data_IF_659065834507
#
_entry.id   IF_659065834507
#
_cell.length_a   1.000
_cell.length_b   1.000
_cell.length_c   1.000
_cell.angle_alpha   90.00
_cell.angle_beta   90.00
_cell.angle_gamma   90.00
#
_symmetry.space_group_name_H-M   'P 1'
#
loop_
_entity.id
_entity.type
_entity.pdbx_description
1 polymer ?
#
# COMPACT_ATOMS: atom_id res chain seq x y z
N UNK A 1 -8.66 15.26 2.87
CA UNK A 1 -9.41 14.09 2.72
C UNK A 1 -8.73 13.75 4.41
N UNK A 2 -10.12 13.53 4.89
CA UNK A 2 -9.97 12.31 6.62
C UNK A 2 -10.01 11.60 6.77
N UNK A 3 -8.66 10.82 7.47
CA UNK A 3 -8.90 9.57 8.03
C UNK A 3 -8.47 9.34 9.30
N UNK A 4 -9.36 7.62 9.52
CA UNK A 4 -9.38 6.70 10.48
C UNK A 4 -9.24 5.68 10.57
N UNK A 5 -7.58 5.11 11.08
CA UNK A 5 -7.40 4.06 11.22
C UNK A 5 -7.74 3.00 12.40
N UNK A 6 -8.32 2.16 12.47
CA UNK A 6 -8.55 1.72 13.53
C UNK A 6 -8.03 0.05 13.68
N UNK A 7 -7.29 -0.09 15.34
CA UNK A 7 -6.72 -1.74 15.47
C UNK A 7 -7.33 -2.20 16.62
N UNK A 8 -8.27 -3.25 16.14
CA UNK A 8 -8.65 -4.27 17.26
C UNK A 8 -8.06 -5.61 17.75
N UNK A 9 -8.13 -5.40 18.92
CA UNK A 9 -6.96 -6.88 19.36
C UNK A 9 -8.09 -7.65 20.45
N UNK A 10 -8.38 -8.47 20.03
CA UNK A 10 -8.98 -9.42 20.58
C UNK A 10 -8.28 -10.56 21.39
N UNK A 11 -8.19 -10.56 22.79
CA UNK A 11 -7.63 -12.03 23.35
C UNK A 11 -8.53 -11.79 24.81
N UNK A 12 -9.10 -12.84 24.44
CA UNK A 12 -10.86 -13.39 25.32
C UNK A 12 -10.07 -13.25 26.99
N UNK A 13 -10.80 -12.47 27.71
CA UNK A 13 -11.77 -12.04 27.57
C UNK A 13 -12.37 -10.36 27.34
N UNK A 14 -10.84 -9.67 27.03
CA UNK A 14 -10.63 -8.91 26.56
C UNK A 14 -10.49 -8.73 24.85
N UNK A 15 -10.89 -7.14 24.98
CA UNK A 15 -11.36 -6.72 23.23
C UNK A 15 -10.69 -5.28 23.34
N UNK A 16 -9.91 -4.58 22.90
CA UNK A 16 -8.82 -3.48 22.93
C UNK A 16 -9.22 -2.92 21.79
N UNK A 17 -9.56 -1.51 21.49
CA UNK A 17 -9.61 -0.96 20.26
C UNK A 17 -8.62 0.20 20.05
N UNK A 18 -7.93 0.82 18.86
CA UNK A 18 -7.42 2.06 19.24
C UNK A 18 -7.70 2.50 17.97
N UNK A 19 -7.51 3.62 17.98
CA UNK A 19 -7.89 5.24 16.90
C UNK A 19 -7.53 5.75 16.30
N UNK A 20 -6.74 6.17 15.98
CA UNK A 20 -5.78 7.00 15.08
C UNK A 20 -6.70 7.90 13.75
N UNK A 21 -6.88 9.05 14.06
CA UNK A 21 -7.87 10.32 13.58
C UNK A 21 -6.70 10.91 12.91
N UNK A 22 -6.75 11.74 11.65
CA UNK A 22 -6.25 12.70 10.89
C UNK A 22 -6.57 13.18 9.80
N UNK A 23 -5.83 14.12 9.04
CA UNK A 23 -5.63 14.18 7.62
C UNK A 23 -5.13 13.36 7.01
N UNK A 24 -5.03 13.04 5.77
CA UNK A 24 -4.33 12.37 4.55
C UNK A 24 -4.95 12.81 3.40
N UNK A 25 -3.90 12.43 2.37
CA UNK A 25 -4.32 12.72 1.16
C UNK A 25 -5.28 12.24 0.36
N UNK A 26 -5.60 12.85 -0.78
CA UNK A 26 -6.79 12.45 -1.39
C UNK A 26 -6.46 10.98 -2.47
N UNK A 27 -7.32 10.32 -2.65
CA UNK A 27 -7.50 9.11 -3.59
C UNK A 27 -6.69 7.71 -2.73
N UNK A 28 -6.96 7.85 -1.45
CA UNK A 28 -7.11 6.37 -0.89
C UNK A 28 -8.44 6.19 -0.71
N UNK A 29 -8.69 4.49 -0.75
CA UNK A 29 -9.78 3.70 -0.77
C UNK A 29 -9.73 3.10 0.84
N UNK A 30 -11.29 2.67 1.50
CA UNK A 30 -11.30 1.90 2.76
C UNK A 30 -10.40 0.49 2.36
N UNK A 31 -9.57 0.26 3.53
CA UNK A 31 -9.08 -1.39 3.49
C UNK A 31 -9.50 -1.87 4.79
N UNK A 32 -8.90 -3.00 5.04
CA UNK A 32 -8.95 -4.16 5.95
C UNK A 32 -8.77 -5.44 5.71
N UNK A 33 -7.92 -5.38 7.13
CA UNK A 33 -7.38 -6.58 7.11
C UNK A 33 -7.66 -7.12 8.70
N UNK A 34 -7.69 -9.08 8.41
CA UNK A 34 -7.73 -9.77 9.72
C UNK A 34 -6.96 -10.65 10.01
N UNK A 35 -5.87 -10.65 10.96
CA UNK A 35 -5.08 -12.10 11.13
C UNK A 35 -5.23 -12.37 12.94
N UNK A 36 -4.44 -14.08 12.82
CA UNK A 36 -4.28 -14.24 13.86
C UNK A 36 -2.93 -13.65 14.27
N UNK A 37 -2.45 -13.35 15.73
CA UNK A 37 -1.38 -13.30 16.61
C UNK A 37 -0.88 -14.09 17.89
N UNK A 38 -0.26 -15.26 17.94
CA UNK A 38 -0.53 -15.90 18.54
C UNK A 38 -1.83 -16.46 18.79
N UNK A 39 -2.34 -16.45 20.29
CA UNK A 39 -4.11 -16.63 20.26
C UNK A 39 -4.53 -15.29 19.87
N UNK A 40 -4.38 -14.05 19.56
CA UNK A 40 -5.27 -13.21 19.64
C UNK A 40 -5.60 -12.99 17.87
N UNK A 41 -6.88 -12.66 17.66
CA UNK A 41 -6.94 -11.94 16.75
C UNK A 41 -6.91 -10.21 16.78
N UNK A 42 -5.98 -9.93 15.37
CA UNK A 42 -5.98 -8.64 15.36
C UNK A 42 -6.81 -8.37 14.08
N UNK A 43 -7.33 -7.51 13.93
CA UNK A 43 -8.31 -6.31 12.87
C UNK A 43 -7.57 -5.15 12.72
N UNK A 44 -7.73 -4.78 11.23
CA UNK A 44 -6.89 -3.54 11.08
C UNK A 44 -7.85 -2.87 9.90
N UNK A 45 -8.56 -1.94 10.62
CA UNK A 45 -9.11 -0.94 8.90
C UNK A 45 -8.46 0.81 8.82
N UNK A 46 -8.47 0.88 7.70
CA UNK A 46 -8.46 2.23 7.41
C UNK A 46 -9.78 2.90 6.80
N UNK A 47 -10.72 4.03 7.11
CA UNK A 47 -11.42 4.34 6.87
C UNK A 47 -11.38 5.59 6.25
N UNK A 48 -11.61 6.50 5.34
CA UNK A 48 -11.16 7.50 4.27
C UNK A 48 -13.04 8.44 4.29
N UNK A 49 -12.81 9.78 3.98
CA UNK A 49 -13.88 10.64 3.78
C UNK A 49 -13.79 11.93 3.58
N UNK A 50 -13.96 12.81 2.43
CA UNK A 50 -13.73 13.94 2.29
C UNK A 50 -14.80 15.08 2.95
N UNK A 51 -15.43 15.11 3.44
CA UNK A 51 -16.23 16.63 4.16
C UNK A 51 -15.61 16.44 5.17
N UNK A 52 -15.49 17.63 6.28
CA UNK A 52 -15.01 18.51 7.12
C UNK A 52 -15.63 17.34 8.43
N UNK A 53 -14.77 17.24 9.28
CA UNK A 53 -14.98 16.55 10.62
C UNK A 53 -15.35 15.07 10.39
N UNK A 54 -15.50 14.59 8.94
CA UNK A 54 -16.46 12.99 8.88
C UNK A 54 -15.84 12.16 9.13
N UNK A 55 -14.74 12.28 9.93
CA UNK A 55 -13.97 11.48 11.05
C UNK A 55 -14.33 11.47 12.51
N UNK A 56 -14.97 12.45 12.87
CA UNK A 56 -15.42 12.30 14.30
C UNK A 56 -15.78 11.29 14.99
N UNK A 57 -16.58 10.72 13.93
CA UNK A 57 -17.54 9.72 14.81
C UNK A 57 -16.95 8.37 14.45
N UNK A 58 -17.48 7.41 15.32
CA UNK A 58 -16.82 5.97 15.88
C UNK A 58 -16.63 5.08 13.72
N UNK A 59 -15.60 4.64 13.49
CA UNK A 59 -15.87 4.03 12.20
C UNK A 59 -16.83 2.47 12.03
N UNK A 60 -17.20 2.96 10.91
CA UNK A 60 -18.53 1.99 10.63
C UNK A 60 -17.82 0.58 10.62
N UNK A 61 -17.09 0.12 10.54
CA UNK A 61 -16.47 -1.22 10.04
C UNK A 61 -15.30 -1.52 11.77
N UNK A 62 -15.79 -1.36 12.74
CA UNK A 62 -15.73 -2.26 13.73
C UNK A 62 -16.29 -3.64 13.72
N UNK A 63 -15.36 -4.89 14.21
CA UNK A 63 -16.07 -6.00 14.68
C UNK A 63 -16.41 -5.70 16.24
N UNK A 64 -18.08 -5.54 15.56
CA UNK A 64 -18.60 -5.49 17.03
C UNK A 64 -19.16 -7.46 17.48
N UNK A 65 -19.43 -7.12 19.06
CA UNK A 65 -19.38 -8.16 19.77
C UNK A 65 -21.29 -9.48 18.78
N UNK A 66 -21.72 -8.61 18.40
CA UNK A 66 -22.72 -9.52 17.44
C UNK A 66 -22.20 -10.20 16.16
N UNK A 67 -20.87 -9.12 15.69
CA UNK A 67 -20.26 -9.77 14.53
C UNK A 67 -19.76 -11.08 15.06
N UNK A 68 -19.12 -10.82 16.28
CA UNK A 68 -18.48 -12.70 17.12
C UNK A 68 -19.04 -13.80 17.41
N UNK A 69 -20.42 -13.46 17.37
CA UNK A 69 -20.99 -14.07 17.62
C UNK A 69 -21.81 -14.70 16.01
N UNK A 70 -21.74 -14.36 15.22
CA UNK A 70 -21.82 -14.79 13.76
C UNK A 70 -20.90 -15.65 13.88
N UNK A 71 -20.02 -15.69 13.68
CA UNK A 71 -18.71 -16.44 13.65
C UNK A 71 -19.27 -17.75 13.67
N UNK A 72 -18.99 -17.26 15.24
CA UNK A 72 -19.97 -18.90 16.21
C UNK A 72 -20.96 -19.71 15.74
N UNK A 73 -22.37 -18.64 14.65
CA UNK A 73 -23.45 -19.14 14.72
C UNK A 73 -23.21 -19.34 13.16
N UNK A 74 -22.92 -20.70 12.55
CA UNK A 74 -23.75 -21.02 11.42
C UNK A 74 -23.87 -20.57 10.54
N UNK A 75 -22.65 -19.59 9.96
CA UNK A 75 -23.17 -18.75 8.70
C UNK A 75 -22.39 -19.54 7.18
N UNK A 76 -23.25 -20.00 6.51
CA UNK A 76 -22.01 -21.20 6.07
C UNK A 76 -21.63 -20.80 4.54
N UNK A 77 -21.83 -19.45 4.33
CA UNK A 77 -21.05 -18.51 2.94
C UNK A 77 -20.03 -17.86 3.77
N UNK A 78 -19.28 -17.84 4.92
CA UNK A 78 -17.76 -17.44 5.42
C UNK A 78 -16.98 -18.25 4.95
N UNK A 79 -16.54 -17.27 3.91
CA UNK A 79 -14.43 -17.45 3.81
C UNK A 79 -13.80 -18.23 4.56
N UNK A 80 -13.04 -19.72 4.62
CA UNK A 80 -11.92 -19.87 5.42
C UNK A 80 -10.73 -19.52 4.31
N UNK A 81 -9.99 -19.21 5.58
CA UNK A 81 -8.16 -18.88 4.89
C UNK A 81 -7.14 -19.28 5.73
N UNK A 82 -6.18 -19.06 5.29
CA UNK A 82 -4.88 -19.33 6.45
C UNK A 82 -4.91 -17.79 6.86
N UNK A 83 -3.96 -18.22 7.73
CA UNK A 83 -3.21 -17.13 9.01
C UNK A 83 -2.31 -17.02 9.71
N UNK A 84 -1.37 -16.06 9.69
CA UNK A 84 -0.12 -16.22 10.30
C UNK A 84 0.28 -14.46 10.19
N UNK A 85 1.82 -14.42 11.02
CA UNK A 85 2.12 -12.76 11.06
C UNK A 85 3.44 -13.26 11.05
N UNK A 86 4.48 -12.57 10.49
CA UNK A 86 5.79 -12.47 11.04
C UNK A 86 6.58 -12.42 12.48
N UNK A 87 5.70 -11.36 12.76
CA UNK A 87 5.63 -10.95 13.64
C UNK A 87 5.44 -11.84 15.16
N UNK A 88 5.24 -12.95 14.88
CA UNK A 88 4.99 -14.27 15.86
C UNK A 88 5.93 -15.76 15.18
N UNK A 89 6.51 -15.26 14.57
CA UNK A 89 7.13 -16.25 13.30
C UNK A 89 6.17 -17.94 12.76
N UNK A 90 4.88 -16.99 12.94
CA UNK A 90 4.28 -18.24 12.30
C UNK A 90 4.16 -18.41 10.85
N UNK A 91 4.57 -17.60 10.22
CA UNK A 91 4.74 -17.29 8.88
C UNK A 91 5.48 -18.83 7.64
N UNK A 92 7.00 -18.36 8.53
CA UNK A 92 8.23 -19.63 7.92
C UNK A 92 7.83 -21.13 8.50
N UNK A 93 7.27 -21.57 9.01
CA UNK A 93 7.13 -22.72 9.72
C UNK A 93 6.08 -23.99 8.82
N UNK A 94 5.40 -23.46 8.22
CA UNK A 94 4.22 -24.37 6.89
C UNK A 94 3.21 -24.49 8.05
N UNK A 95 3.21 -24.40 9.43
CA UNK A 95 1.88 -23.76 10.38
C UNK A 95 0.93 -22.83 10.27
N UNK A 96 0.60 -23.00 9.04
CA UNK A 96 -0.45 -21.84 8.78
C UNK A 96 -1.88 -22.13 9.80
N UNK A 97 -2.04 -21.47 10.51
CA UNK A 97 -3.23 -21.42 11.35
C UNK A 97 -4.33 -21.01 10.80
N UNK A 98 -5.46 -21.93 10.87
CA UNK A 98 -6.87 -21.92 9.95
C UNK A 98 -7.93 -20.85 10.49
N UNK A 99 -8.33 -19.88 9.86
CA UNK A 99 -9.03 -18.71 10.31
C UNK A 99 -10.35 -18.72 9.37
N UNK A 100 -11.34 -18.20 9.98
CA UNK A 100 -12.40 -18.01 9.67
C UNK A 100 -13.21 -16.46 9.61
N UNK A 101 -12.98 -16.64 8.23
CA UNK A 101 -13.77 -14.87 7.94
C UNK A 101 -14.51 -14.36 8.53
N UNK A 102 -14.67 -13.11 8.96
CA UNK A 102 -15.64 -12.11 9.66
C UNK A 102 -16.81 -11.88 8.90
N UNK A 103 -16.31 -11.09 7.65
CA UNK A 103 -17.80 -10.67 6.62
C UNK A 103 -17.73 -11.43 5.77
N UNK A 104 -18.83 -11.63 4.93
CA UNK A 104 -19.03 -12.17 3.54
C UNK A 104 -18.04 -11.99 2.96
N UNK A 105 -17.61 -10.67 2.85
CA UNK A 105 -17.32 -10.21 1.61
C UNK A 105 -15.61 -10.06 1.98
N UNK A 106 -15.40 -11.03 2.84
CA UNK A 106 -13.80 -10.81 3.03
C UNK A 106 -13.77 -12.14 1.73
N UNK A 107 -11.93 -11.75 1.46
CA UNK A 107 -11.25 -13.04 0.53
C UNK A 107 -9.98 -13.24 1.94
N UNK A 108 -9.49 -13.97 1.34
CA UNK A 108 -7.99 -14.26 1.33
C UNK A 108 -7.40 -13.84 1.01
N UNK A 109 -6.14 -12.92 1.76
CA UNK A 109 -5.19 -12.36 1.86
C UNK A 109 -3.71 -12.82 1.88
N UNK A 110 -2.90 -12.55 1.37
CA UNK A 110 -1.08 -12.16 1.75
C UNK A 110 -0.47 -11.58 0.99
N UNK A 111 -0.19 -10.75 1.85
CA UNK A 111 0.85 -9.77 1.71
C UNK A 111 2.13 -9.81 2.43
N UNK A 112 2.87 -9.49 1.53
CA UNK A 112 4.58 -9.72 1.67
C UNK A 112 5.50 -8.40 1.32
N UNK A 113 5.96 -8.42 2.46
CA UNK A 113 7.06 -7.37 2.19
C UNK A 113 8.41 -7.82 2.57
N UNK A 114 9.49 -6.89 1.35
CA UNK A 114 10.71 -7.32 2.09
C UNK A 114 11.18 -5.58 1.50
N UNK A 115 12.22 -5.48 2.44
CA UNK A 115 12.88 -4.20 2.60
C UNK A 115 14.22 -4.01 3.43
N UNK A 116 15.05 -3.94 1.94
CA UNK A 116 16.77 -4.25 2.44
C UNK A 116 16.95 -2.56 3.26
N UNK A 117 17.06 -3.40 4.60
CA UNK A 117 17.57 -1.72 5.55
C UNK A 117 19.26 -1.86 5.18
N UNK A 118 19.66 -0.20 5.40
CA UNK A 118 21.29 0.10 5.04
C UNK A 118 21.78 -0.24 6.44
N UNK A 119 20.75 -0.73 7.62
CA UNK A 119 21.67 -0.84 8.81
C UNK A 119 21.37 -2.34 9.34
N UNK A 120 19.61 -3.08 9.15
CA UNK A 120 19.43 -4.27 9.82
C UNK A 120 18.82 -5.09 9.39
N UNK A 121 19.25 -6.45 8.60
CA UNK A 121 18.49 -7.36 7.36
C UNK A 121 17.21 -7.67 8.38
N UNK A 122 15.66 -6.48 8.05
CA UNK A 122 14.70 -7.02 8.56
C UNK A 122 14.06 -8.41 7.73
N UNK A 123 13.88 -9.41 8.34
CA UNK A 123 13.51 -10.36 8.11
C UNK A 123 12.08 -10.22 7.12
N UNK A 124 11.69 -11.12 6.21
CA UNK A 124 10.37 -11.04 5.51
C UNK A 124 9.20 -10.83 6.13
N UNK A 125 8.99 -9.31 5.99
CA UNK A 125 7.57 -9.13 6.83
C UNK A 125 6.41 -10.05 6.23
N UNK A 126 5.85 -10.78 6.55
CA UNK A 126 4.68 -11.18 5.84
C UNK A 126 3.13 -11.37 6.76
N UNK A 127 1.77 -11.24 6.46
CA UNK A 127 0.57 -10.94 7.05
C UNK A 127 -0.19 -11.95 6.15
N UNK A 128 -0.85 -13.27 6.38
CA UNK A 128 -2.00 -13.60 6.16
C UNK A 128 -3.33 -13.65 6.71
N UNK A 129 -4.06 -13.33 6.16
CA UNK A 129 -5.86 -13.69 6.59
C UNK A 129 -6.89 -13.33 5.54
N UNK A 130 -7.86 -12.60 6.22
CA UNK A 130 -9.23 -12.23 5.76
C UNK A 130 -9.18 -10.77 5.58
N UNK A 131 -9.80 -9.93 4.65
CA UNK A 131 -9.98 -9.04 4.42
C UNK A 131 -10.53 -8.19 3.15
N UNK A 132 -10.36 -6.67 3.06
CA UNK A 132 -10.75 -6.12 1.63
C UNK A 132 -9.56 -5.23 1.50
N UNK A 133 -9.20 -5.61 0.32
CA UNK A 133 -8.16 -4.89 -0.32
C UNK A 133 -8.60 -4.42 -2.00
N UNK A 134 -8.33 -2.77 -2.08
CA UNK A 134 -9.19 -2.58 -3.48
C UNK A 134 -8.33 -2.99 -4.41
N UNK A 135 -8.51 -2.79 -5.46
CA UNK A 135 -7.51 -3.71 -6.80
C UNK A 135 -6.98 -5.09 -6.47
N UNK A 136 -7.05 -5.89 -5.29
CA UNK A 136 -6.89 -7.08 -5.56
C UNK A 136 -7.41 -8.09 -5.57
N UNK A 137 -8.00 -7.53 -7.14
CA UNK A 137 -8.41 -9.25 -7.88
C UNK A 137 -7.51 -9.80 -8.78
N UNK A 138 -6.16 -9.10 -9.22
CA UNK A 138 -4.85 -9.11 -9.70
C UNK A 138 -4.09 -9.61 -8.49
N UNK A 139 -2.60 -9.90 -8.97
CA UNK A 139 -1.63 -9.93 -7.92
C UNK A 139 -1.15 -8.22 -8.05
N UNK A 140 -1.26 -7.85 -6.65
CA UNK A 140 -0.38 -6.44 -6.61
C UNK A 140 1.29 -6.45 -6.08
N UNK A 141 1.91 -6.18 -7.28
CA UNK A 141 3.21 -6.86 -6.98
C UNK A 141 4.15 -5.29 -7.43
N UNK A 142 5.07 -5.43 -6.74
CA UNK A 142 6.52 -3.92 -6.97
C UNK A 142 7.56 -4.38 -6.31
N UNK A 143 8.54 -4.47 -7.34
CA UNK A 143 9.94 -4.87 -6.83
C UNK A 143 10.85 -3.65 -7.37
N UNK A 144 12.05 -2.98 -6.95
CA UNK A 144 13.13 -2.24 -6.90
C UNK A 144 14.72 -3.52 -6.41
N UNK A 145 15.64 -2.41 -6.46
CA UNK A 145 16.66 -3.00 -5.90
C UNK A 145 16.53 -3.38 -4.50
N UNK A 146 15.78 -2.21 -3.84
CA UNK A 146 15.96 -2.37 -2.22
C UNK A 146 14.72 -3.27 -2.14
N UNK A 147 13.45 -3.34 -2.54
CA UNK A 147 12.41 -3.26 -2.11
C UNK A 147 11.66 -4.34 -3.02
N UNK A 148 10.78 -5.26 -2.56
CA UNK A 148 9.78 -6.30 -2.74
C UNK A 148 8.35 -5.91 -2.17
N UNK A 149 7.55 -5.76 -2.76
CA UNK A 149 6.10 -5.85 -2.55
C UNK A 149 5.06 -6.64 -2.80
N UNK A 150 4.31 -7.41 -2.11
CA UNK A 150 3.41 -8.25 -2.96
C UNK A 150 2.31 -8.42 -2.31
N UNK A 151 1.43 -8.46 -2.93
CA UNK A 151 -0.35 -8.69 -2.14
C UNK A 151 -1.07 -9.46 -3.16
N UNK A 152 -1.30 -10.74 -2.79
CA UNK A 152 -2.44 -11.40 -3.36
C UNK A 152 -3.84 -11.54 -2.45
N UNK A 153 -4.91 -11.42 -3.19
CA UNK A 153 -6.15 -12.38 -2.67
C UNK A 153 -6.85 -13.26 -3.85
N UNK A 154 -7.65 -13.87 -3.02
CA UNK A 154 -8.36 -14.77 -3.82
C UNK A 154 -9.52 -15.47 -3.07
N UNK A 155 -10.57 -16.10 -3.85
CA UNK A 155 -11.42 -15.64 -3.12
C UNK A 155 -12.30 -17.81 -2.99
N UNK A 156 -11.78 -18.36 -2.83
CA UNK A 156 -11.63 -19.83 -3.02
C UNK A 156 -11.13 -20.22 -1.48
N UNK A 157 -12.05 -21.03 -0.57
CA UNK A 157 -11.35 -21.34 0.34
C UNK A 157 -9.97 -21.81 0.26
N UNK A 158 -9.10 -21.46 1.69
CA UNK A 158 -7.79 -22.37 1.90
C UNK A 158 -6.44 -21.66 0.80
N UNK A 159 -7.33 -20.35 -0.30
CA UNK A 159 -6.49 -20.53 -1.33
C UNK A 159 -4.96 -19.35 -1.37
N UNK A 160 -4.76 -18.95 0.23
CA UNK A 160 -3.89 -18.41 0.47
C UNK A 160 -2.88 -19.43 0.92
N UNK A 161 -2.56 -20.39 0.74
CA UNK A 161 -1.69 -21.46 1.34
C UNK A 161 -0.53 -21.13 0.50
N UNK A 162 0.37 -20.30 -0.24
CA UNK A 162 1.59 -20.08 -0.83
C UNK A 162 2.30 -19.90 0.64
N UNK A 163 3.49 -20.81 0.80
CA UNK A 163 4.69 -20.38 1.73
C UNK A 163 6.07 -19.99 1.15
N UNK A 164 6.02 -19.66 0.21
CA UNK A 164 7.65 -19.33 -0.39
C UNK A 164 7.95 -18.28 0.22
N UNK A 165 9.08 -18.17 0.54
CA UNK A 165 10.13 -17.42 1.03
C UNK A 165 10.93 -16.79 -0.32
N UNK A 166 10.52 -15.27 -0.33
CA UNK A 166 10.77 -14.60 -1.36
C UNK A 166 12.30 -14.12 -1.34
N UNK A 167 12.54 -14.45 -0.01
CA UNK A 167 14.44 -13.78 0.24
C UNK A 167 15.31 -14.83 -0.30
N UNK A 168 15.07 -16.14 -0.03
CA UNK A 168 15.66 -17.59 -0.57
C UNK A 168 15.13 -17.75 -1.85
N UNK A 169 14.46 -17.88 -2.28
CA UNK A 169 13.56 -18.41 -3.62
C UNK A 169 12.73 -17.05 -4.52
N UNK A 170 13.44 -16.02 -4.92
CA UNK A 170 12.92 -14.93 -5.86
C UNK A 170 12.34 -15.70 -6.81
N UNK A 171 10.84 -15.00 -7.32
CA UNK A 171 10.40 -15.17 -8.68
C UNK A 171 10.98 -15.59 -9.55
N UNK A 172 11.01 -16.20 -11.39
CA UNK A 172 11.07 -16.35 -11.90
C UNK A 172 11.27 -14.71 -12.47
N UNK A 173 13.02 -14.23 -13.62
CA UNK A 173 12.56 -13.74 -14.44
C UNK A 173 11.85 -13.88 -15.52
N UNK A 174 10.87 -12.37 -15.69
CA UNK A 174 10.03 -11.93 -17.02
C UNK A 174 10.86 -11.66 -18.34
N UNK A 175 12.07 -11.17 -18.22
CA UNK A 175 13.04 -10.49 -19.46
C UNK A 175 12.69 -9.01 -19.83
N UNK A 176 11.84 -8.46 -18.42
CA UNK A 176 11.78 -6.70 -18.71
C UNK A 176 13.30 -6.40 -17.90
N UNK A 177 13.67 -5.28 -18.10
CA UNK A 177 14.47 -4.70 -17.71
C UNK A 177 14.40 -3.10 -17.32
N UNK A 178 14.36 -2.71 -15.80
CA UNK A 178 14.00 -0.98 -15.26
C UNK A 178 14.24 -0.77 -14.88
N UNK A 179 14.86 0.79 -14.75
CA UNK A 179 15.09 1.49 -13.73
C UNK A 179 14.74 1.84 -12.42
N UNK A 180 15.76 1.50 -11.97
CA UNK A 180 15.44 1.47 -10.46
C UNK A 180 15.96 2.62 -9.08
N UNK A 181 15.09 2.74 -8.09
CA UNK A 181 15.78 4.31 -7.27
C UNK A 181 14.65 4.05 -6.11
N UNK A 182 15.03 4.74 -5.42
CA UNK A 182 14.36 5.06 -4.00
C UNK A 182 14.53 6.16 -3.19
N UNK A 183 14.20 7.39 -3.25
CA UNK A 183 14.66 8.48 -2.38
C UNK A 183 14.14 9.62 -2.74
N UNK A 184 14.70 10.85 -2.89
CA UNK A 184 14.55 12.52 -3.40
C UNK A 184 15.55 12.40 -4.59
N UNK A 185 15.72 13.31 -4.71
CA UNK A 185 16.44 13.85 -6.66
C UNK A 185 17.86 13.75 -6.22
N UNK A 186 17.92 14.50 -4.70
CA UNK A 186 19.59 14.40 -4.22
C UNK A 186 20.41 13.24 -3.80
N UNK A 187 19.24 12.22 -3.28
CA UNK A 187 19.74 11.31 -2.63
C UNK A 187 18.50 10.22 -2.55
N UNK A 188 19.31 9.16 -3.24
CA UNK A 188 18.66 7.58 -3.68
C UNK A 188 18.16 7.70 -4.96
N UNK A 189 17.45 8.97 -5.68
CA UNK A 189 16.28 8.78 -7.18
C UNK A 189 17.83 10.05 -7.82
N UNK A 190 19.06 10.53 -7.09
CA UNK A 190 19.67 11.39 -8.33
C UNK A 190 20.33 10.99 -9.35
N UNK A 191 20.68 11.00 -10.61
CA UNK A 191 20.77 10.85 -12.09
C UNK A 191 22.18 9.57 -11.46
N UNK A 192 23.34 9.72 -10.88
CA UNK A 192 24.38 8.63 -10.40
C UNK A 192 23.98 8.00 -9.60
N UNK A 193 22.77 7.70 -8.92
CA UNK A 193 22.54 6.80 -8.12
C UNK A 193 21.04 5.66 -8.59
N UNK A 194 20.71 6.09 -9.56
CA UNK A 194 19.79 5.56 -10.75
C UNK A 194 20.21 4.27 -10.76
N UNK A 195 19.92 2.75 -10.53
CA UNK A 195 20.24 1.52 -10.93
C UNK A 195 19.19 1.03 -12.10
N UNK A 196 19.84 -0.05 -12.45
CA UNK A 196 18.74 -1.69 -12.61
C UNK A 196 18.14 -2.46 -12.31
N UNK A 197 17.01 -2.56 -12.44
CA UNK A 197 16.40 -4.33 -11.78
C UNK A 197 15.92 -4.79 -12.90
N UNK A 198 16.05 -6.05 -12.91
CA UNK A 198 15.52 -7.40 -13.69
C UNK A 198 13.70 -7.35 -12.91
N UNK A 199 13.17 -7.65 -13.77
CA UNK A 199 11.66 -7.70 -13.19
C UNK A 199 11.18 -9.13 -13.41
N UNK A 200 10.76 -9.39 -12.34
CA UNK A 200 10.26 -11.30 -11.82
C UNK A 200 8.96 -11.55 -11.87
N UNK A 201 8.57 -12.82 -12.67
CA UNK A 201 6.83 -12.65 -12.37
C UNK A 201 6.01 -11.95 -12.60
N UNK A 202 5.10 -11.75 -12.02
CA UNK A 202 3.79 -10.68 -12.73
C UNK A 202 4.14 -8.93 -12.87
N UNK A 203 5.41 -9.02 -12.74
CA UNK A 203 5.66 -7.22 -12.19
C UNK A 203 6.07 -7.09 -13.64
N UNK A 204 5.31 -6.96 -14.69
CA UNK A 204 5.67 -6.70 -16.28
C UNK A 204 5.54 -5.66 -16.74
N UNK A 205 5.81 -4.22 -16.15
CA UNK A 205 5.45 -2.99 -16.26
C UNK A 205 6.90 -2.13 -15.95
N UNK A 206 7.42 -1.33 -16.73
CA UNK A 206 8.08 -0.43 -15.66
C UNK A 206 7.17 0.51 -15.11
N UNK A 207 7.62 0.86 -13.60
CA UNK A 207 7.20 2.31 -13.02
C UNK A 207 7.86 2.85 -12.50
N UNK A 208 7.43 4.10 -12.64
CA UNK A 208 7.89 5.36 -12.16
C UNK A 208 6.61 6.47 -11.33
N UNK A 209 7.54 6.37 -10.12
CA UNK A 209 5.70 7.56 -9.24
C UNK A 209 6.81 8.84 -8.88
N UNK A 210 5.61 9.38 -8.08
CA UNK A 210 6.41 10.31 -7.43
C UNK A 210 5.37 11.22 -6.19
N UNK A 211 5.86 11.76 -4.95
CA UNK A 211 4.86 12.74 -4.16
C UNK A 211 5.48 12.95 -3.39
N UNK A 212 4.81 13.20 -2.38
CA UNK A 212 5.23 13.99 -1.19
C UNK A 212 5.15 12.92 0.23
N UNK A 213 6.10 12.59 0.77
CA UNK A 213 6.33 11.86 1.31
C UNK A 213 5.61 12.52 2.77
N UNK A 214 4.29 11.50 3.41
CA UNK A 214 3.63 12.01 4.56
C UNK A 214 3.80 12.50 5.75
N UNK A 215 4.87 11.94 6.00
CA UNK A 215 5.64 12.39 7.58
C UNK A 215 6.75 13.37 7.73
N UNK A 216 8.03 13.00 6.09
CA UNK A 216 8.99 14.29 5.93
C UNK A 216 8.31 15.59 5.10
N UNK A 217 7.10 15.44 4.89
CA UNK A 217 6.54 16.51 3.50
C UNK A 217 7.37 16.95 2.12
N UNK A 218 8.67 16.06 2.64
CA UNK A 218 9.53 15.97 1.38
C UNK A 218 9.14 15.48 0.01
N UNK A 219 9.02 15.73 -1.39
CA UNK A 219 9.01 14.83 -2.09
C UNK A 219 9.93 13.61 -2.70
N UNK A 220 9.86 13.14 -3.01
CA UNK A 220 9.98 11.40 -2.78
C UNK A 220 9.60 10.82 -4.52
N UNK A 221 10.79 10.10 -4.97
CA UNK A 221 10.58 9.41 -6.27
C UNK A 221 10.71 7.56 -6.00
N UNK A 222 10.15 7.39 -6.71
CA UNK A 222 10.57 5.43 -6.83
C UNK A 222 10.32 4.75 -7.98
N UNK A 223 11.35 4.58 -8.51
CA UNK A 223 11.29 3.77 -9.92
C UNK A 223 11.57 2.26 -9.85
N UNK A 224 10.51 1.21 -10.26
CA UNK A 224 10.84 -0.23 -10.52
C UNK A 224 10.11 -1.38 -11.66
N UNK A 225 10.09 -2.18 -10.86
CA UNK A 225 9.05 -3.44 -11.96
C UNK A 225 7.99 -3.28 -11.29
N UNK A 226 7.10 -3.38 -11.63
CA UNK A 226 5.18 -2.97 -11.05
C UNK A 226 4.51 -3.95 -11.81
N UNK A 227 3.65 -4.78 -11.27
CA UNK A 227 2.03 -5.36 -11.91
C UNK A 227 1.42 -4.64 -12.61
N UNK A 228 0.53 -5.17 -13.94
CA UNK A 228 -0.67 -4.29 -14.15
C UNK A 228 -1.62 -3.82 -13.50
N UNK A 229 -2.11 -4.39 -12.26
CA UNK A 229 -2.94 -4.04 -10.99
C UNK A 229 -2.44 -2.91 -10.10
N UNK A 230 -0.67 -3.29 -10.09
CA UNK A 230 -0.53 -1.76 -9.06
C UNK A 230 -0.03 -0.88 -9.68
N UNK A 231 -0.13 -0.36 -11.29
CA UNK A 231 -0.11 0.95 -12.21
C UNK A 231 -1.81 1.11 -11.52
N UNK A 232 -2.80 0.62 -12.03
CA UNK A 232 -4.02 0.83 -12.01
C UNK A 232 -4.61 1.22 -10.54
N UNK A 233 -4.12 1.40 -9.90
CA UNK A 233 -4.36 1.44 -8.26
C UNK A 233 -3.24 2.73 -7.56
N UNK A 234 -3.90 3.08 -6.50
CA UNK A 234 -3.43 3.91 -5.70
C UNK A 234 -2.51 2.80 -4.69
N UNK A 235 -1.64 1.82 -4.98
CA UNK A 235 -0.67 1.16 -3.87
C UNK A 235 0.51 1.66 -3.56
N UNK A 236 1.06 2.45 -4.82
CA UNK A 236 2.14 3.58 -4.94
C UNK A 236 1.92 4.43 -3.39
N UNK A 237 0.81 4.77 -3.57
CA UNK A 237 0.57 6.04 -2.09
C UNK A 237 0.45 5.14 -0.88
N UNK A 238 -0.17 3.77 -0.99
CA UNK A 238 0.25 3.31 0.45
C UNK A 238 1.35 2.68 0.95
N UNK A 239 1.81 2.13 -0.03
CA UNK A 239 3.63 1.13 -0.02
C UNK A 239 4.93 2.22 0.57
N UNK A 240 4.91 3.62 -0.21
CA UNK A 240 6.05 4.51 0.34
C UNK A 240 4.59 5.74 1.18
N UNK A 241 3.80 5.76 1.96
CA UNK A 241 3.11 6.55 2.23
C UNK A 241 3.78 7.82 1.56
N UNK A 242 3.08 8.58 0.53
CA UNK A 242 2.97 9.43 -0.47
C UNK A 242 1.64 10.01 -0.64
N UNK A 243 1.82 11.21 -0.65
CA UNK A 243 0.95 12.45 -1.41
C UNK A 243 0.74 12.81 -2.74
N UNK A 244 -0.12 13.06 -3.24
CA UNK A 244 -0.44 13.37 -4.37
C UNK A 244 0.59 12.99 -5.69
N UNK A 245 0.16 11.54 -5.75
CA UNK A 245 1.07 10.62 -6.36
C UNK A 245 0.68 10.81 -7.79
N UNK A 246 1.65 10.91 -8.36
CA UNK A 246 1.99 10.56 -10.22
C UNK A 246 2.37 9.69 -10.40
N UNK A 247 1.48 8.93 -11.36
CA UNK A 247 2.51 7.56 -11.21
C UNK A 247 2.61 7.31 -12.96
N UNK A 248 3.22 7.13 -13.58
CA UNK A 248 3.62 6.48 -14.82
C UNK A 248 4.24 5.08 -14.66
N UNK A 249 3.93 4.07 -15.50
CA UNK A 249 4.42 2.98 -16.26
C UNK A 249 3.80 2.96 -17.89
N UNK A 250 4.71 2.09 -17.92
CA UNK A 250 5.29 1.89 -19.14
C UNK A 250 6.20 0.38 -20.09
N UNK A 251 6.14 -0.26 -20.85
CA UNK A 251 6.10 -1.39 -21.66
C UNK A 251 7.15 -1.30 -22.42
N UNK A 252 8.55 -2.09 -21.88
CA UNK A 252 9.71 -1.85 -22.82
C UNK A 252 11.03 -1.92 -21.97
N UNK A 253 12.43 -2.17 -21.85
CA UNK A 253 13.41 -1.53 -21.34
C UNK A 253 13.71 -0.39 -20.94
N UNK A 254 13.97 -0.23 -19.78
CA UNK A 254 14.03 1.37 -19.15
C UNK A 254 13.74 2.04 -19.52
N UNK A 255 11.79 1.88 -19.70
CA UNK A 255 11.03 2.95 -20.65
C UNK A 255 10.83 4.20 -19.51
N UNK A 256 10.72 3.56 -17.75
CA UNK A 256 10.70 4.64 -16.72
C UNK A 256 11.66 5.41 -16.52
N UNK A 257 11.68 6.63 -17.70
CA UNK A 257 12.68 7.45 -17.72
C UNK A 257 12.08 9.04 -17.60
N UNK A 258 10.86 9.17 -17.56
CA UNK A 258 10.17 10.64 -17.57
C UNK A 258 10.30 11.65 -16.13
N UNK A 259 10.59 11.34 -15.63
CA UNK A 259 10.63 11.49 -14.08
C UNK A 259 12.63 11.79 -14.00
N UNK A 260 13.01 12.39 -13.91
CA UNK A 260 14.24 13.80 -13.92
C UNK A 260 13.97 14.83 -13.15
N UNK A 261 14.93 15.00 -12.09
CA UNK A 261 14.75 15.99 -11.22
C UNK A 261 13.36 16.27 -10.24
N UNK A 262 12.15 15.21 -10.28
CA UNK A 262 11.48 15.11 -9.91
C UNK A 262 10.15 16.19 -10.24
N UNK A 263 10.34 15.97 -11.89
CA UNK A 263 9.44 16.63 -12.48
C UNK A 263 8.95 15.46 -13.78
N UNK A 264 7.78 15.15 -13.93
CA UNK A 264 7.35 13.81 -14.94
C UNK A 264 7.41 15.15 -16.01
N UNK A 265 8.23 14.55 -17.11
CA UNK A 265 8.26 14.95 -18.08
C UNK A 265 7.00 14.58 -18.96
N UNK A 266 6.39 15.16 -19.94
CA UNK A 266 5.46 14.87 -21.13
C UNK A 266 5.82 14.12 -21.48
N UNK A 267 5.37 12.90 -21.89
CA UNK A 267 5.33 11.94 -22.72
C UNK A 267 5.71 12.75 -24.44
N UNK A 268 6.91 12.17 -25.21
CA UNK A 268 7.09 12.52 -26.60
C UNK A 268 5.81 12.08 -27.46
N UNK A 269 5.14 11.47 -27.00
CA UNK A 269 3.60 11.16 -27.89
C UNK A 269 2.76 11.79 -27.91
N UNK A 270 2.46 12.84 -26.97
CA UNK A 270 1.38 13.60 -26.42
C UNK A 270 2.01 15.03 -27.17
N UNK A 271 2.97 15.21 -28.04
CA UNK A 271 3.18 16.94 -28.83
C UNK A 271 2.20 17.02 -29.87
N UNK A 272 0.67 16.22 -29.44
CA UNK A 272 -0.56 16.57 -30.99
C UNK A 272 -1.66 16.55 -29.95
N UNK A 273 -1.86 17.73 -29.11
CA UNK A 273 -3.68 17.96 -29.22
C UNK A 273 -3.14 19.39 -28.44
N UNK A 274 -3.72 20.51 -29.39
CA UNK A 274 -4.09 21.88 -28.63
C UNK A 274 -3.33 22.08 -27.18
N UNK A 275 -2.60 23.21 -27.69
CA UNK A 275 -2.36 24.35 -26.62
C UNK A 275 -4.12 25.10 -26.14
N UNK A 276 -4.47 24.75 -25.22
CA UNK A 276 -5.69 25.52 -24.35
C UNK A 276 -4.46 26.81 -22.98
N UNK A 277 -4.85 27.64 -23.58
CA UNK A 277 -3.97 28.75 -23.18
C UNK A 277 -5.14 29.07 -22.01
N UNK A 278 -4.09 28.71 -20.47
CA UNK A 278 -5.04 29.29 -19.45
C UNK A 278 -4.51 30.40 -19.14
N UNK A 279 -5.06 31.43 -19.08
CA UNK A 279 -4.65 32.97 -18.83
C UNK A 279 -4.36 32.99 -17.59
N UNK A 280 -2.72 33.74 -17.56
CA UNK A 280 -2.09 33.93 -16.47
C UNK A 280 -2.97 35.54 -15.90
N UNK A 281 -3.66 34.83 -14.38
CA UNK A 281 -3.93 36.28 -13.72
C UNK A 281 -3.10 36.53 -12.36
N UNK A 282 -1.68 37.10 -12.67
CA UNK A 282 -1.07 37.81 -11.56
C UNK A 282 -1.92 38.55 -10.87
N UNK A 283 -2.80 38.31 -9.87
CA UNK A 283 -2.78 39.49 -8.94
C UNK A 283 -1.65 39.10 -7.88
N UNK A 284 -0.65 40.35 -7.26
CA UNK A 284 -0.15 40.46 -6.00
C UNK A 284 -1.02 40.39 -4.43
N UNK A 285 -1.23 40.27 -3.48
CA UNK A 285 -0.72 41.41 -2.67
C UNK A 285 0.29 40.18 -1.31
N UNK A 286 1.23 40.92 -0.67
CA UNK A 286 1.68 40.12 0.51
C UNK A 286 1.25 41.06 1.19
N UNK A 287 0.67 40.78 2.38
CA UNK A 287 1.23 41.43 3.59
C UNK A 287 -0.44 40.85 4.60
N UNK A 288 -0.59 39.53 4.90
CA UNK A 288 -0.70 39.39 6.12
C UNK A 288 -0.42 38.27 6.95
N UNK A 289 1.32 38.59 7.36
CA UNK A 289 2.06 37.82 8.27
C UNK A 289 2.23 38.33 9.61
N UNK A 290 0.94 39.13 9.84
CA UNK A 290 0.84 39.71 11.75
C UNK A 290 -0.28 39.97 11.85
N UNK A 291 -0.97 38.96 12.04
CA UNK A 291 -2.17 39.17 13.08
C UNK A 291 -2.67 37.62 13.65
N UNK A 292 -2.40 37.63 14.73
CA UNK A 292 -2.72 36.51 16.57
C UNK A 292 -2.03 35.59 16.38
N UNK A 293 -0.82 36.14 17.03
CA UNK A 293 -0.03 35.48 18.30
C UNK A 293 -0.70 35.85 19.39
N UNK A 294 -1.78 36.44 19.62
CA UNK A 294 -2.56 36.90 20.21
C UNK A 294 -3.84 36.22 20.38
N UNK A 295 -4.60 34.86 21.52
CA UNK A 295 -5.56 34.63 22.03
C UNK A 295 -6.27 33.21 21.88
N UNK A 296 -5.26 32.44 22.57
CA UNK A 296 -6.13 31.19 23.43
C UNK A 296 -4.56 30.10 23.62
#
# INVERSE_FOLDING_TARGET
MCKTTVMTIISRPKISTYFLKGCDISGKTNHSISHLLGHRLVFLAEEFCETDMCNSDVPKEIPRVTDMIRVRGHNENLQNCYSCAAADNTCNNSSLKPMRCFWPQDKCIDITSLTDPEEFPKDQERIKGCGQLSHCQDTLGFQNHRSFYMVKCCNSSWCNNDVQDYKWASLPLNGLTCHSCEGDTTQGCAPDNITTVQCRGPMTKCLEASGIHGISGKYAVVKGCASPSWCDSPYTSIYKNLGSVETHCCTGDLCNSLIIDGQLKPSPRSQASHFTLAHHTIMSTSLLLFIVFLLS
#
